data_IF_852375814251
#
_entry.id   IF_852375814251
#
_cell.length_a   1.000
_cell.length_b   1.000
_cell.length_c   1.000
_cell.angle_alpha   90.00
_cell.angle_beta   90.00
_cell.angle_gamma   90.00
#
_symmetry.space_group_name_H-M   'P 1'
#
loop_
_entity.id
_entity.type
_entity.pdbx_description
1 polymer ?
#
# COMPACT_ATOMS: atom_id res chain seq x y z
N UNK A 1 3.79 6.39 -6.18
CA UNK A 1 5.04 6.25 -5.94
C UNK A 1 6.27 5.64 -6.74
N UNK A 2 7.20 6.28 -6.18
CA UNK A 2 8.40 6.64 -7.03
C UNK A 2 8.12 8.41 -7.36
N UNK A 3 9.30 8.51 -8.13
CA UNK A 3 9.04 9.44 -9.19
C UNK A 3 8.95 9.24 -10.67
N UNK A 4 8.00 10.25 -11.23
CA UNK A 4 7.96 10.45 -12.89
C UNK A 4 9.03 9.45 -13.62
N UNK A 5 10.23 10.01 -13.10
CA UNK A 5 11.06 9.76 -14.21
C UNK A 5 11.98 8.24 -13.75
N UNK A 6 11.41 7.72 -12.30
CA UNK A 6 11.95 6.49 -11.85
C UNK A 6 10.69 6.03 -11.14
N UNK A 7 9.60 5.79 -11.75
CA UNK A 7 8.48 5.23 -11.20
C UNK A 7 8.64 3.26 -10.35
N UNK A 8 9.83 4.06 -9.06
CA UNK A 8 9.89 2.56 -7.88
C UNK A 8 9.99 3.56 -6.56
N UNK A 9 9.21 2.35 -5.68
CA UNK A 9 9.51 3.42 -4.30
C UNK A 9 10.17 1.81 -3.75
N UNK A 10 10.78 2.03 -2.75
CA UNK A 10 11.81 1.43 -1.72
C UNK A 10 11.47 2.43 -0.51
N UNK A 11 10.63 1.07 0.61
CA UNK A 11 10.20 1.71 2.07
C UNK A 11 10.99 0.59 3.30
N UNK A 12 11.52 1.23 4.22
CA UNK A 12 11.44 0.47 5.33
C UNK A 12 10.65 0.58 6.12
N UNK A 13 9.75 0.08 6.86
CA UNK A 13 8.75 0.17 7.45
C UNK A 13 8.40 -0.75 8.86
N UNK A 14 7.75 -0.03 9.47
CA UNK A 14 7.67 -0.90 10.58
C UNK A 14 6.28 -0.67 11.21
N UNK A 15 5.46 -1.84 11.39
CA UNK A 15 4.03 -1.60 11.94
C UNK A 15 3.61 -0.76 12.88
N UNK A 16 5.10 -0.89 13.81
CA UNK A 16 4.42 0.42 15.02
C UNK A 16 4.43 1.72 14.75
N UNK A 17 4.62 2.50 13.38
CA UNK A 17 4.85 3.57 13.22
C UNK A 17 3.68 3.46 12.60
N UNK A 18 2.50 2.76 12.21
CA UNK A 18 1.26 3.08 12.15
C UNK A 18 0.27 3.68 13.13
N UNK A 19 -0.30 4.57 12.94
CA UNK A 19 -1.73 4.74 13.93
C UNK A 19 -2.40 3.30 13.79
N UNK A 20 -2.75 3.27 15.04
CA UNK A 20 -3.27 1.71 15.55
C UNK A 20 -2.74 0.86 15.00
N UNK A 21 -1.39 0.63 14.99
CA UNK A 21 -0.60 -0.43 14.91
C UNK A 21 -1.05 -0.69 13.48
N UNK A 22 -1.53 -0.50 12.55
CA UNK A 22 -1.94 -0.99 11.15
C UNK A 22 -1.65 -0.13 10.01
N UNK A 23 -1.28 -0.51 8.92
CA UNK A 23 -1.78 0.25 8.24
C UNK A 23 -3.38 0.16 7.35
N UNK A 24 -3.65 0.64 6.58
CA UNK A 24 -5.54 0.81 6.58
C UNK A 24 -5.33 0.29 5.18
N UNK A 25 -6.55 -0.07 4.79
CA UNK A 25 -7.21 -0.89 3.86
C UNK A 25 -7.02 0.67 2.60
N UNK A 26 -6.13 0.35 1.34
CA UNK A 26 -6.09 0.58 0.35
C UNK A 26 -5.68 -0.06 -0.97
N UNK A 27 -5.61 0.40 -2.35
CA UNK A 27 -5.13 -0.29 -3.63
C UNK A 27 -4.45 0.77 -4.26
N UNK A 28 -3.38 0.33 -5.21
CA UNK A 28 -3.11 1.40 -6.38
C UNK A 28 -2.87 0.51 -7.47
N UNK A 29 -2.54 1.52 -8.83
CA UNK A 29 -2.28 0.51 -9.87
C UNK A 29 -0.90 -0.16 -10.07
N UNK A 30 -0.16 0.04 -8.93
CA UNK A 30 1.09 -0.56 -8.43
C UNK A 30 1.83 -1.89 -8.15
N UNK A 31 2.26 -2.61 -8.55
CA UNK A 31 2.60 -3.99 -7.72
C UNK A 31 3.44 -3.64 -6.43
N UNK A 32 2.85 -4.22 -5.71
CA UNK A 32 4.28 -4.13 -4.51
C UNK A 32 4.33 -5.81 -3.79
N UNK A 33 5.88 -5.29 -3.86
CA UNK A 33 6.92 -6.58 -3.11
C UNK A 33 7.32 -6.21 -1.82
N UNK A 34 6.67 -7.22 -0.82
CA UNK A 34 7.44 -6.96 0.72
C UNK A 34 7.95 -7.73 1.25
N UNK A 35 9.28 -7.74 2.00
CA UNK A 35 9.80 -8.81 2.15
C UNK A 35 9.66 -8.80 3.75
N UNK A 36 9.32 -9.36 5.10
CA UNK A 36 9.30 -9.45 6.35
C UNK A 36 11.29 -9.47 7.17
N UNK A 37 11.36 -8.47 8.08
CA UNK A 37 13.14 -8.65 7.94
C UNK A 37 12.60 -9.37 9.39
N UNK A 38 11.80 -8.47 10.51
CA UNK A 38 11.80 -9.09 11.28
C UNK A 38 10.34 -9.19 11.59
N UNK A 39 9.68 -10.08 13.41
CA UNK A 39 8.49 -10.14 13.59
C UNK A 39 7.63 -10.61 12.47
N UNK A 40 6.44 -10.64 13.39
CA UNK A 40 4.82 -11.21 12.05
C UNK A 40 3.89 -10.30 12.24
N UNK A 41 3.33 -10.18 11.02
CA UNK A 41 2.05 -9.83 10.89
C UNK A 41 0.82 -10.48 10.44
N UNK A 42 -0.56 -9.56 10.60
CA UNK A 42 -1.55 -10.19 9.88
C UNK A 42 -1.96 -9.19 8.44
N UNK A 43 -1.39 -10.16 7.33
CA UNK A 43 -1.53 -9.21 6.22
C UNK A 43 -2.99 -9.58 5.08
N UNK A 44 -3.72 -8.48 4.92
CA UNK A 44 -5.01 -9.26 4.25
C UNK A 44 -5.04 -8.59 3.07
N UNK A 45 -5.01 -9.38 1.76
CA UNK A 45 -5.14 -9.27 0.67
C UNK A 45 -6.62 -9.52 -0.05
N UNK A 46 -7.94 -8.47 -0.41
CA UNK A 46 -8.92 -8.97 -0.43
C UNK A 46 -9.82 -9.42 0.04
N UNK A 47 -10.14 -10.99 0.39
CA UNK A 47 -10.68 -11.58 1.13
C UNK A 47 -9.98 -13.07 1.72
N UNK A 48 -8.13 -12.69 1.16
CA UNK A 48 -7.20 -13.90 1.96
C UNK A 48 -6.61 -12.81 2.70
N UNK A 49 -6.55 -13.97 4.16
CA UNK A 49 -6.12 -13.56 5.49
C UNK A 49 -4.38 -14.11 5.47
N UNK A 50 -3.46 -13.97 5.29
CA UNK A 50 -1.84 -14.39 5.78
C UNK A 50 -1.60 -13.87 6.95
N UNK A 51 -0.80 -14.94 7.72
CA UNK A 51 0.07 -14.24 8.97
C UNK A 51 1.25 -14.52 8.42
N UNK A 52 2.26 -13.37 7.98
CA UNK A 52 3.55 -13.37 7.36
C UNK A 52 4.48 -12.72 8.72
N UNK A 53 5.47 -14.18 8.09
CA UNK A 53 6.60 -14.37 9.91
C UNK A 53 8.22 -13.56 8.46
N UNK A 54 8.55 -13.32 9.68
CA UNK A 54 10.16 -13.25 9.45
C UNK A 54 11.08 -13.69 8.59
N UNK A 55 11.28 -13.09 7.81
CA UNK A 55 11.74 -13.93 6.07
C UNK A 55 11.34 -14.36 5.37
N UNK A 56 9.70 -14.52 5.46
CA UNK A 56 8.95 -14.65 4.30
C UNK A 56 8.81 -13.04 3.51
N UNK A 57 7.97 -13.69 2.60
CA UNK A 57 7.47 -12.36 1.72
C UNK A 57 6.06 -12.30 1.50
N UNK A 58 5.56 -11.15 0.69
CA UNK A 58 4.44 -11.22 -0.39
C UNK A 58 4.43 -10.67 -1.02
N UNK A 59 3.95 -10.82 -2.33
CA UNK A 59 3.62 -10.08 -3.72
C UNK A 59 1.96 -9.97 -3.72
N UNK A 60 1.81 -8.67 -3.67
CA UNK A 60 0.46 -8.20 -3.90
C UNK A 60 0.25 -7.63 -5.16
N UNK A 61 -0.40 -7.63 -6.19
CA UNK A 61 -0.95 -7.69 -7.89
C UNK A 61 -1.26 -6.08 -7.90
N UNK A 62 -1.70 -5.56 -9.06
CA UNK A 62 -2.12 -3.60 -9.10
C UNK A 62 -3.82 -4.14 -9.01
N UNK A 63 -3.68 -2.87 -8.34
CA UNK A 63 -5.36 -2.90 -7.89
C UNK A 63 -5.69 -3.81 -6.59
N UNK A 64 -4.76 -4.82 -6.15
CA UNK A 64 -5.11 -5.48 -4.96
C UNK A 64 -5.95 -4.83 -3.85
N UNK A 65 -6.67 -4.97 -2.99
CA UNK A 65 -6.72 -4.31 -1.64
C UNK A 65 -6.11 -4.60 -0.95
N UNK A 66 -5.29 -4.60 0.17
CA UNK A 66 -4.97 -4.96 0.82
C UNK A 66 -4.63 -4.19 2.29
N UNK A 67 -4.35 -4.50 3.38
CA UNK A 67 -4.11 -3.62 4.74
C UNK A 67 -3.41 -5.11 5.95
N UNK A 68 -2.55 -3.90 6.46
CA UNK A 68 -2.00 -4.88 7.65
C UNK A 68 -2.13 -4.51 9.01
N UNK A 69 -1.75 -5.70 9.69
CA UNK A 69 -2.11 -5.12 11.24
C UNK A 69 -1.57 -5.98 11.82
N UNK A 70 -0.93 -5.41 13.27
CA UNK A 70 -0.22 -5.98 14.22
C UNK A 70 -0.79 -7.17 14.77
N UNK A 71 0.38 -8.25 15.51
CA UNK A 71 -0.20 -9.36 15.95
C UNK A 71 0.30 -9.35 17.26
N UNK A 72 -0.19 -9.84 18.27
CA UNK A 72 -0.02 -9.80 20.02
C UNK A 72 0.89 -8.64 20.25
N UNK A 73 0.63 -7.24 19.83
CA UNK A 73 1.45 -6.34 20.32
C UNK A 73 2.92 -6.47 20.07
N UNK A 74 3.17 -6.67 18.93
CA UNK A 74 4.91 -7.16 18.44
C UNK A 74 5.10 -6.42 17.35
N UNK A 75 6.17 -5.96 17.49
CA UNK A 75 6.58 -4.62 15.98
C UNK A 75 6.57 -5.77 15.27
N UNK A 76 6.85 -5.25 13.61
CA UNK A 76 6.85 -6.21 12.55
C UNK A 76 7.95 -4.81 11.60
N UNK A 77 9.19 -5.38 11.37
CA UNK A 77 9.87 -4.57 10.45
C UNK A 77 9.25 -5.12 8.58
N UNK A 78 9.54 -4.11 8.06
CA UNK A 78 9.16 -5.21 6.43
C UNK A 78 10.15 -3.79 5.52
N UNK A 79 10.04 -4.27 4.37
CA UNK A 79 10.63 -3.39 3.22
C UNK A 79 9.85 -4.38 2.05
N UNK A 80 8.84 -2.53 1.80
CA UNK A 80 8.07 -2.75 0.79
C UNK A 80 8.95 -1.93 -0.85
N UNK A 81 8.84 -2.98 -1.64
CA UNK A 81 8.92 -2.35 -3.20
C UNK A 81 7.89 -1.92 -3.99
N UNK A 82 7.50 -0.95 -4.18
CA UNK A 82 6.39 -0.64 -5.11
C UNK A 82 6.67 -0.03 -6.21
N UNK A 83 6.26 -0.22 -7.21
CA UNK A 83 6.59 -0.08 -8.97
C UNK A 83 5.08 -0.29 -9.76
N UNK A 84 4.94 0.91 -10.73
CA UNK A 84 4.13 0.48 -11.68
C UNK A 84 4.18 -0.42 -12.47
N UNK A 85 3.43 -1.21 -13.03
CA UNK A 85 3.70 -2.25 -14.50
C UNK A 85 4.11 -1.77 -15.78
N UNK A 86 3.92 -0.57 -15.97
CA UNK A 86 4.86 -0.04 -17.37
C UNK A 86 6.22 -0.11 -17.22
N UNK A 87 6.40 0.16 -15.36
CA UNK A 87 8.47 -0.22 -15.33
C UNK A 87 8.67 -1.13 -16.16
N UNK A 88 8.17 -2.72 -16.02
CA UNK A 88 8.54 -3.81 -16.79
C UNK A 88 8.03 -3.97 -18.06
N UNK A 89 7.23 -3.23 -18.92
CA UNK A 89 6.24 -3.32 -20.18
C UNK A 89 6.89 -2.64 -21.24
N UNK A 90 7.35 -1.12 -20.44
CA UNK A 90 8.12 -0.02 -21.35
C UNK A 90 6.69 0.78 -22.06
N UNK A 91 6.19 0.38 -23.09
CA UNK A 91 5.14 1.01 -24.03
C UNK A 91 4.30 0.37 -24.23
N UNK A 92 2.67 1.27 -24.35
CA UNK A 92 1.58 0.83 -24.23
C UNK A 92 1.66 -0.30 -25.76
N UNK A 93 0.68 -1.35 -25.35
CA UNK A 93 0.18 -2.08 -26.69
C UNK A 93 1.62 -2.79 -27.12
N UNK A 94 2.76 -2.93 -26.24
CA UNK A 94 3.94 -4.12 -26.35
C UNK A 94 3.98 -5.70 -26.44
N UNK A 95 4.06 -6.27 -26.99
CA UNK A 95 4.04 -7.52 -26.77
C UNK A 95 4.39 -7.90 -24.86
N UNK A 96 5.26 -7.52 -24.52
CA UNK A 96 5.61 -7.52 -23.44
C UNK A 96 4.25 -7.22 -22.17
N UNK A 97 3.85 -6.12 -22.35
CA UNK A 97 2.70 -5.72 -21.99
C UNK A 97 1.70 -6.90 -22.00
N UNK A 98 0.63 -7.02 -22.83
CA UNK A 98 -0.60 -7.82 -23.82
C UNK A 98 -0.16 -9.34 -23.41
N UNK A 99 1.05 -9.96 -23.68
CA UNK A 99 1.32 -11.13 -23.33
C UNK A 99 1.45 -11.87 -21.71
N UNK A 100 2.57 -10.69 -21.08
CA UNK A 100 3.62 -11.23 -20.14
C UNK A 100 2.82 -10.12 -18.58
N UNK A 101 2.58 -9.04 -18.97
CA UNK A 101 2.29 -8.38 -17.67
C UNK A 101 0.68 -8.49 -17.52
N UNK A 102 -0.04 -7.86 -18.43
CA UNK A 102 -1.72 -8.22 -18.51
C UNK A 102 -1.98 -9.11 -18.24
N UNK A 103 -1.54 -10.42 -18.06
CA UNK A 103 -1.61 -12.09 -17.87
C UNK A 103 -2.27 -11.76 -16.67
N UNK A 104 -0.88 -11.32 -15.72
CA UNK A 104 -1.46 -11.37 -14.15
C UNK A 104 -1.91 -10.38 -13.50
N UNK A 105 -1.39 -9.13 -14.05
CA UNK A 105 -2.22 -7.89 -13.60
C UNK A 105 -4.06 -7.74 -13.88
N UNK A 106 -4.45 -8.38 -14.68
CA UNK A 106 -5.77 -8.63 -15.15
C UNK A 106 -6.73 -9.49 -14.33
N UNK A 107 -5.69 -10.59 -14.12
CA UNK A 107 -5.83 -11.70 -12.96
C UNK A 107 -6.93 -11.54 -12.11
N UNK A 108 -7.87 -10.89 -11.13
CA UNK A 108 -8.68 -10.67 -9.79
C UNK A 108 -8.25 -12.06 -8.55
N UNK A 109 -8.35 -13.06 -9.31
CA UNK A 109 -7.67 -14.37 -8.60
C UNK A 109 -6.04 -14.24 -8.14
N UNK A 110 -5.22 -13.65 -8.57
CA UNK A 110 -3.63 -13.85 -8.88
C UNK A 110 -3.45 -12.29 -7.28
N UNK A 111 -4.55 -11.98 -6.85
CA UNK A 111 -4.22 -10.98 -6.33
C UNK A 111 -3.32 -10.61 -5.39
N UNK A 112 -2.54 -11.90 -4.81
CA UNK A 112 -1.47 -11.98 -3.67
C UNK A 112 -0.62 -13.51 -4.06
N UNK A 113 0.57 -13.59 -3.80
CA UNK A 113 1.23 -14.85 -3.41
C UNK A 113 2.28 -14.24 -2.25
N UNK A 114 2.19 -15.28 -1.03
CA UNK A 114 3.15 -15.60 -0.24
C UNK A 114 4.55 -16.24 -0.76
N UNK A 115 5.65 -15.27 -0.66
CA UNK A 115 6.66 -15.68 -0.98
C UNK A 115 7.00 -16.79 0.27
N UNK A 116 7.52 -18.06 0.13
CA UNK A 116 8.39 -19.14 1.23
C UNK A 116 10.08 -19.07 1.14
N UNK A 117 10.82 -18.69 2.25
CA UNK A 117 12.08 -19.01 1.97
C UNK A 117 12.25 -20.23 1.04
N UNK A 118 11.60 -21.22 2.00
CA UNK A 118 12.14 -22.97 1.80
C UNK A 118 11.50 -23.07 0.01
N UNK A 119 11.41 -22.50 -0.71
CA UNK A 119 10.76 -22.59 -1.83
C UNK A 119 11.52 -22.33 -3.01
N UNK A 120 12.57 -22.82 -3.68
CA UNK A 120 13.88 -21.96 -4.16
C UNK A 120 13.44 -20.83 -5.28
N UNK A 121 11.92 -21.08 -6.19
CA UNK A 121 11.93 -19.77 -7.16
C UNK A 121 11.36 -18.82 -6.19
N UNK A 122 10.97 -18.63 -5.38
CA UNK A 122 10.23 -17.99 -4.32
C UNK A 122 11.34 -17.37 -3.66
N UNK A 123 12.22 -17.84 -2.50
CA UNK A 123 13.55 -17.43 -2.36
C UNK A 123 14.20 -16.40 -3.18
N UNK A 124 14.24 -16.81 -4.52
CA UNK A 124 15.01 -16.16 -5.47
C UNK A 124 14.48 -15.33 -5.44
N UNK A 125 13.23 -14.39 -5.21
CA UNK A 125 12.19 -13.39 -5.37
C UNK A 125 12.90 -12.48 -4.14
N UNK A 126 12.78 -13.35 -2.62
CA UNK A 126 13.00 -12.20 -1.60
C UNK A 126 14.28 -11.81 -1.68
N UNK A 127 15.00 -12.87 -2.65
CA UNK A 127 17.02 -12.34 -2.44
C UNK A 127 16.76 -10.71 -3.14
N UNK A 128 16.35 -11.23 -4.41
CA UNK A 128 16.21 -9.53 -5.51
C UNK A 128 15.65 -8.31 -4.57
N UNK A 129 14.32 -8.74 -4.05
CA UNK A 129 14.31 -7.98 -2.79
C UNK A 129 14.90 -7.18 -2.16
N UNK A 130 15.58 -8.40 -1.22
CA UNK A 130 16.71 -7.59 -0.20
C UNK A 130 17.85 -7.16 -1.46
N UNK A 131 18.37 -7.20 -1.99
CA UNK A 131 19.35 -6.88 -3.35
C UNK A 131 18.97 -5.30 -3.90
N UNK A 132 17.59 -5.03 -4.16
CA UNK A 132 16.95 -3.65 -4.44
C UNK A 132 17.33 -2.89 -3.35
N UNK A 133 16.81 -3.20 -1.93
CA UNK A 133 16.90 -2.73 -0.93
C UNK A 133 17.74 -1.99 -0.61
N UNK A 134 19.30 -2.90 -0.55
CA UNK A 134 20.70 -2.67 -0.42
C UNK A 134 20.60 -1.71 -1.87
N UNK A 135 20.56 -1.79 -2.85
CA UNK A 135 20.82 -1.10 -3.87
C UNK A 135 20.23 0.72 -3.23
N UNK A 136 19.10 0.75 -3.42
CA UNK A 136 18.84 1.91 -2.77
C UNK A 136 19.16 2.69 -1.31
N UNK A 137 19.35 1.68 0.11
CA UNK A 137 20.44 2.24 0.43
C UNK A 137 21.77 2.84 0.44
N UNK A 138 22.34 2.67 -0.72
CA UNK A 138 23.96 2.85 -1.11
C UNK A 138 24.00 4.21 -1.81
N UNK A 139 22.58 4.50 -2.25
CA UNK A 139 22.20 5.69 -3.31
C UNK A 139 21.70 6.90 -2.40
N UNK A 140 21.16 6.59 -1.56
CA UNK A 140 19.84 7.45 -0.45
C UNK A 140 21.46 7.38 1.00
N UNK A 141 22.24 7.66 1.03
CA UNK A 141 23.26 8.38 1.79
C UNK A 141 22.50 9.62 2.85
N UNK A 142 21.10 8.75 3.56
CA UNK A 142 20.37 9.67 4.56
C UNK A 142 20.54 8.60 5.83
N UNK A 143 20.90 9.37 6.99
CA UNK A 143 20.63 8.78 8.46
C UNK A 143 18.95 8.10 8.59
N UNK A 144 18.67 8.05 8.13
CA UNK A 144 16.83 7.88 8.14
C UNK A 144 16.12 6.35 7.97
N UNK A 145 17.17 5.63 7.38
CA UNK A 145 16.60 4.26 6.94
C UNK A 145 17.41 3.14 7.81
N UNK A 146 17.49 3.36 9.32
CA UNK A 146 18.01 2.32 9.69
C UNK A 146 16.85 1.42 10.43
N UNK A 147 16.68 -0.09 9.55
CA UNK A 147 16.37 -1.52 10.47
C UNK A 147 17.18 -1.77 11.42
N UNK A 148 16.73 -1.70 12.55
CA UNK A 148 17.33 -2.72 13.63
C UNK A 148 17.71 -4.25 13.51
N UNK A 149 19.03 -4.66 13.18
CA UNK A 149 19.21 -6.29 12.96
C UNK A 149 19.90 -6.12 11.41
N UNK A 150 19.47 -5.17 10.40
CA UNK A 150 20.71 -5.01 9.36
C UNK A 150 21.63 -4.07 9.36
N UNK A 151 23.00 -4.73 9.72
CA UNK A 151 24.22 -3.87 9.65
C UNK A 151 24.27 -2.66 7.89
N UNK A 152 23.57 -2.02 8.16
CA UNK A 152 23.89 -0.84 6.76
C UNK A 152 25.51 -1.26 5.95
N UNK A 153 25.74 -1.45 4.68
CA UNK A 153 26.82 -1.95 4.09
C UNK A 153 27.63 -0.16 4.36
N UNK A 154 28.88 -0.21 4.74
CA UNK A 154 29.99 1.13 4.67
C UNK A 154 29.97 1.98 3.04
N UNK A 155 29.93 2.92 3.54
CA UNK A 155 29.84 4.08 2.06
C UNK A 155 30.90 3.50 1.19
N UNK A 156 29.94 3.08 -0.16
CA UNK A 156 30.23 2.60 -1.44
C UNK A 156 30.11 3.53 -2.03
N UNK A 157 30.64 3.66 -3.37
CA UNK A 157 30.85 4.68 -4.17
C UNK A 157 29.47 4.88 -5.24
N UNK A 158 28.96 5.92 -5.08
CA UNK A 158 27.61 5.93 -6.22
C UNK A 158 27.93 5.50 -7.52
N UNK A 159 27.12 4.10 -7.13
CA UNK A 159 26.67 2.87 -8.39
C UNK A 159 26.22 3.81 -9.70
N UNK A 160 26.62 4.24 -10.77
CA UNK A 160 26.37 4.87 -11.72
C UNK A 160 25.16 4.25 -12.39
N UNK A 161 24.67 3.40 -12.39
CA UNK A 161 23.43 2.48 -12.69
C UNK A 161 22.36 1.31 -11.81
N UNK A 162 22.48 2.12 -10.62
CA UNK A 162 21.59 1.57 -10.06
C UNK A 162 20.09 1.10 -10.15
N UNK A 163 19.46 2.58 -11.16
CA UNK A 163 18.04 2.50 -11.69
C UNK A 163 17.89 1.37 -12.75
N UNK A 164 18.80 1.25 -13.40
CA UNK A 164 19.38 0.00 -14.28
C UNK A 164 18.81 -1.22 -13.87
N UNK A 165 20.15 -1.98 -13.09
CA UNK A 165 19.56 -2.70 -11.84
C UNK A 165 18.62 -2.88 -11.50
N UNK A 166 18.22 -2.18 -10.47
CA UNK A 166 16.81 -2.46 -10.12
C UNK A 166 15.69 -2.89 -11.21
N UNK A 167 15.29 -2.02 -12.27
CA UNK A 167 14.94 -2.39 -13.27
C UNK A 167 15.22 -4.12 -14.16
N UNK A 168 16.17 -4.43 -13.79
CA UNK A 168 16.76 -5.84 -14.30
C UNK A 168 16.34 -6.84 -12.90
N UNK A 169 16.14 -6.47 -11.75
CA UNK A 169 15.95 -7.27 -10.82
C UNK A 169 14.13 -8.10 -10.85
N UNK A 170 13.63 -6.17 -11.00
CA UNK A 170 12.00 -6.34 -11.31
C UNK A 170 11.67 -7.39 -12.05
N UNK A 171 12.35 -7.24 -13.54
CA UNK A 171 12.15 -7.70 -14.81
C UNK A 171 12.53 -9.90 -14.17
N UNK A 172 13.23 -9.62 -13.06
CA UNK A 172 13.56 -11.29 -12.80
C UNK A 172 12.91 -11.59 -12.33
N UNK A 173 11.99 -10.99 -11.36
CA UNK A 173 10.91 -11.95 -10.68
C UNK A 173 9.71 -11.43 -10.64
N UNK A 174 9.46 -10.63 -12.65
CA UNK A 174 8.39 -10.90 -12.99
C UNK A 174 8.08 -11.80 -13.75
N UNK A 175 9.32 -12.38 -14.26
CA UNK A 175 9.10 -13.26 -15.29
C UNK A 175 9.01 -15.25 -14.04
N UNK A 176 9.95 -15.01 -13.11
CA UNK A 176 9.38 -15.96 -11.94
C UNK A 176 8.08 -15.79 -11.72
N UNK A 177 7.20 -15.10 -11.85
CA UNK A 177 5.75 -14.88 -10.91
C UNK A 177 5.39 -15.25 -12.72
N UNK A 178 5.91 -14.77 -13.64
CA UNK A 178 4.94 -15.02 -15.08
C UNK A 178 5.37 -17.03 -15.37
N UNK A 179 6.23 -17.19 -15.04
CA UNK A 179 5.85 -18.79 -15.18
C UNK A 179 5.29 -19.36 -13.92
N UNK A 180 5.50 -18.99 -13.16
CA UNK A 180 4.21 -19.78 -11.95
C UNK A 180 2.80 -19.67 -11.99
N UNK A 181 2.16 -18.60 -12.41
CA UNK A 181 0.94 -18.07 -13.20
C UNK A 181 0.42 -18.78 -14.22
N UNK A 182 1.57 -19.19 -15.33
CA UNK A 182 1.45 -19.85 -16.41
C UNK A 182 0.96 -21.49 -16.13
N UNK A 183 2.12 -21.94 -15.23
CA UNK A 183 1.76 -23.15 -14.93
C UNK A 183 0.53 -23.41 -14.12
N UNK A 184 -0.58 -22.58 -13.24
CA UNK A 184 -1.64 -22.73 -12.17
C UNK A 184 -2.55 -22.51 -13.03
N UNK A 185 -2.85 -21.40 -14.17
CA UNK A 185 -3.66 -20.56 -15.37
C UNK A 185 -4.71 -21.32 -15.86
N UNK A 186 -4.11 -22.54 -15.86
CA UNK A 186 -5.35 -24.00 -16.24
C UNK A 186 -6.43 -24.33 -15.25
N UNK A 187 -5.90 -23.93 -14.05
CA UNK A 187 -7.09 -24.64 -13.21
C UNK A 187 -8.02 -23.08 -12.08
N UNK A 188 -7.91 -22.36 -12.86
CA UNK A 188 -9.05 -21.03 -11.83
C UNK A 188 -9.94 -20.69 -12.48
N UNK A 189 -10.98 -21.03 -10.93
CA UNK A 189 -11.98 -20.39 -11.17
C UNK A 189 -13.11 -18.90 -11.76
N UNK A 190 -14.37 -18.62 -11.64
CA UNK A 190 -14.61 -17.38 -12.33
C UNK A 190 -14.57 -16.56 -11.39
N UNK A 191 -14.61 -14.97 -11.67
CA UNK A 191 -14.08 -13.61 -10.97
C UNK A 191 -15.69 -13.23 -9.77
N UNK A 192 -14.80 -12.96 -8.83
CA UNK A 192 -15.70 -12.74 -7.38
C UNK A 192 -15.90 -11.34 -7.80
N UNK A 193 -17.73 -11.42 -8.12
CA UNK A 193 -18.38 -10.02 -8.33
C UNK A 193 -18.24 -9.60 -6.75
N UNK A 194 -18.02 -9.46 -5.41
CA UNK A 194 -17.90 -9.06 -4.68
C UNK A 194 -16.92 -7.90 -4.79
N UNK A 195 -15.62 -8.32 -4.90
CA UNK A 195 -14.60 -7.73 -5.11
C UNK A 195 -14.66 -6.40 -6.21
N UNK A 196 -15.22 -6.78 -6.70
CA UNK A 196 -15.88 -5.53 -7.37
C UNK A 196 -16.18 -4.58 -7.13
N UNK A 197 -17.86 -4.72 -6.53
CA UNK A 197 -18.34 -4.22 -5.74
C UNK A 197 -17.70 -3.35 -4.42
N UNK A 198 -16.75 -3.76 -4.08
CA UNK A 198 -16.00 -3.64 -3.19
C UNK A 198 -15.19 -1.98 -3.59
N UNK A 199 -14.51 -2.47 -4.56
CA UNK A 199 -13.57 -1.55 -5.23
C UNK A 199 -14.56 -0.19 -5.55
N UNK A 200 -15.95 -0.45 -5.94
CA UNK A 200 -16.92 0.30 -6.72
C UNK A 200 -17.39 1.25 -5.36
N UNK A 201 -17.33 0.88 -4.18
CA UNK A 201 -17.81 1.59 -3.02
C UNK A 201 -16.92 2.39 -2.71
N UNK A 202 -15.50 2.17 -2.90
CA UNK A 202 -14.67 2.97 -2.08
C UNK A 202 -13.82 3.41 -3.11
N UNK A 203 -13.67 3.31 -4.27
CA UNK A 203 -13.55 4.73 -5.26
C UNK A 203 -15.09 5.39 -5.13
N UNK A 204 -16.28 5.51 -4.72
CA UNK A 204 -17.36 6.49 -5.02
C UNK A 204 -16.87 7.27 -3.28
N UNK A 205 -16.63 6.47 -2.37
CA UNK A 205 -16.25 7.23 -1.23
C UNK A 205 -14.97 8.04 -1.24
N UNK A 206 -13.76 7.16 -2.06
CA UNK A 206 -12.81 8.19 -2.35
C UNK A 206 -13.10 9.81 -3.42
N UNK A 207 -13.72 9.67 -4.35
CA UNK A 207 -13.74 10.43 -5.24
C UNK A 207 -14.70 11.72 -4.71
N UNK A 208 -15.60 11.12 -4.01
CA UNK A 208 -16.94 12.00 -3.33
C UNK A 208 -16.63 12.45 -1.55
N UNK A 209 -15.79 12.30 -1.26
CA UNK A 209 -14.82 12.34 0.00
C UNK A 209 -15.08 13.66 0.65
N UNK A 210 -15.28 14.47 -0.13
CA UNK A 210 -15.39 16.20 0.37
C UNK A 210 -16.65 16.51 0.27
N UNK A 211 -17.55 15.58 0.12
CA UNK A 211 -18.91 15.68 -0.03
C UNK A 211 -20.08 15.64 0.92
N UNK A 212 -21.32 16.08 0.71
CA UNK A 212 -21.92 15.28 1.81
C UNK A 212 -22.41 13.79 1.01
N UNK A 213 -21.89 12.86 1.95
CA UNK A 213 -22.53 11.86 1.11
C UNK A 213 -24.10 10.75 2.21
N UNK A 214 -24.77 10.21 1.75
CA UNK A 214 -25.71 9.90 2.11
C UNK A 214 -25.79 8.07 2.25
N UNK A 215 -25.95 7.37 2.98
CA UNK A 215 -25.82 5.71 3.10
C UNK A 215 -26.63 5.73 1.79
N UNK A 216 -28.23 5.64 1.14
CA UNK A 216 -28.74 5.72 0.32
C UNK A 216 -27.93 6.30 -1.25
N UNK A 217 -27.23 6.87 -1.46
CA UNK A 217 -26.59 7.20 -2.47
C UNK A 217 -25.09 6.05 -2.76
N UNK A 218 -24.64 5.92 -1.29
CA UNK A 218 -23.41 4.92 -1.47
C UNK A 218 -23.99 3.79 -1.49
N UNK A 219 -25.41 2.89 -1.13
CA UNK A 219 -25.70 1.95 -1.42
C UNK A 219 -26.13 2.11 -3.11
N UNK A 220 -26.71 3.22 -3.09
CA UNK A 220 -27.39 2.90 -4.68
C UNK A 220 -26.25 2.66 -5.64
N UNK A 221 -25.13 3.27 -5.33
CA UNK A 221 -23.84 2.64 -6.40
C UNK A 221 -22.98 2.26 -6.60
N UNK A 222 -23.68 1.16 -5.36
CA UNK A 222 -22.86 -0.17 -5.28
C UNK A 222 -24.38 -1.04 -5.59
N UNK A 223 -25.18 -1.12 -6.00
CA UNK A 223 -26.58 -1.97 -6.30
C UNK A 223 -27.42 -2.44 -4.97
N UNK A 224 -27.07 -1.95 -3.95
CA UNK A 224 -27.39 -2.93 -2.91
C UNK A 224 -28.29 -1.78 -2.13
N UNK A 225 -29.21 -2.93 -1.13
CA UNK A 225 -29.86 -1.60 0.18
C UNK A 225 -29.00 -1.84 1.01
N UNK A 226 -29.16 -0.16 1.99
CA UNK A 226 -28.61 0.33 2.94
C UNK A 226 -28.35 -0.62 3.87
N UNK A 227 -28.60 -1.71 4.02
CA UNK A 227 -28.66 -2.96 5.30
C UNK A 227 -27.66 -3.91 4.92
N UNK A 228 -27.47 -3.97 3.12
CA UNK A 228 -26.90 -4.80 2.68
C UNK A 228 -25.23 -4.34 2.52
N UNK A 229 -25.47 -3.21 1.88
CA UNK A 229 -23.82 -2.30 2.22
C UNK A 229 -23.66 -2.29 3.16
N UNK A 230 -23.93 -1.87 4.29
CA UNK A 230 -23.00 -2.10 5.51
C UNK A 230 -23.10 -2.75 5.75
N UNK A 231 -23.54 -4.47 6.02
CA UNK A 231 -23.00 -5.55 6.13
C UNK A 231 -21.80 -6.01 5.65
N UNK A 232 -22.31 -5.61 4.34
CA UNK A 232 -20.94 -5.93 2.91
C UNK A 232 -19.77 -5.32 3.24
N UNK A 233 -19.62 -4.20 3.31
CA UNK A 233 -18.64 -3.04 3.66
C UNK A 233 -18.23 -3.59 5.15
N UNK A 234 -18.73 -3.86 6.37
CA UNK A 234 -18.33 -4.13 7.65
C UNK A 234 -17.55 -5.57 7.31
N UNK A 235 -18.08 -6.60 6.52
CA UNK A 235 -17.43 -7.78 6.58
C UNK A 235 -16.07 -7.53 5.92
N UNK A 236 -15.83 -6.96 4.87
CA UNK A 236 -14.62 -6.89 4.38
C UNK A 236 -13.83 -6.04 5.05
N UNK A 237 -14.31 -4.91 5.39
CA UNK A 237 -13.19 -3.39 5.88
C UNK A 237 -13.10 -3.63 7.71
N UNK A 238 -13.91 -4.45 7.83
CA UNK A 238 -13.51 -4.45 9.42
C UNK A 238 -13.97 -3.29 10.18
N UNK A 239 -14.54 -2.17 9.41
CA UNK A 239 -14.98 -0.15 10.16
C UNK A 239 -16.49 -0.42 9.22
N UNK A 240 -17.21 0.50 9.79
CA UNK A 240 -18.47 1.35 8.83
C UNK A 240 -17.58 1.90 7.73
N UNK A 241 -18.86 2.41 7.20
CA UNK A 241 -18.78 3.21 5.53
C UNK A 241 -18.34 4.35 5.90
N UNK A 242 -18.97 5.32 7.30
CA UNK A 242 -18.59 6.28 7.72
C UNK A 242 -17.50 6.40 8.62
N UNK A 243 -17.16 5.50 9.41
CA UNK A 243 -15.63 5.50 9.74
C UNK A 243 -14.48 5.30 8.51
N UNK A 244 -14.70 4.78 7.55
CA UNK A 244 -13.65 4.78 6.49
C UNK A 244 -13.78 6.79 5.72
N UNK A 245 -15.13 6.74 5.30
CA UNK A 245 -14.75 8.19 5.09
C UNK A 245 -14.54 9.22 5.85
N UNK A 246 -14.74 9.06 7.01
CA UNK A 246 -13.91 10.10 7.93
C UNK A 246 -12.54 10.23 7.59
N UNK A 247 -11.82 8.55 7.64
CA UNK A 247 -10.51 8.25 8.11
C UNK A 247 -9.86 8.97 6.68
N UNK A 248 -10.40 8.60 5.46
CA UNK A 248 -10.40 9.31 4.29
C UNK A 248 -10.06 10.65 4.37
N UNK A 249 -11.20 11.56 4.90
CA UNK A 249 -11.22 13.05 4.81
C UNK A 249 -9.65 13.70 6.05
N UNK A 250 -9.28 12.79 6.90
CA UNK A 250 -8.39 13.27 7.85
C UNK A 250 -7.19 12.54 7.14
N UNK A 251 -7.02 11.92 6.02
CA UNK A 251 -6.14 11.74 5.50
C UNK A 251 -5.31 12.77 4.15
N UNK A 252 -6.92 12.44 3.62
CA UNK A 252 -6.87 13.76 2.37
C UNK A 252 -6.68 15.60 2.96
N UNK A 253 -6.59 15.43 4.32
CA UNK A 253 -6.55 16.72 5.50
C UNK A 253 -4.73 17.10 5.31
N UNK A 254 -3.95 16.15 5.44
CA UNK A 254 -2.51 16.46 6.42
C UNK A 254 -1.91 16.83 4.66
N UNK A 255 -1.96 16.78 3.26
CA UNK A 255 -1.07 17.47 2.87
C UNK A 255 -1.75 19.32 2.89
N UNK A 256 -3.02 19.74 3.21
CA UNK A 256 -3.55 20.99 3.22
C UNK A 256 -2.55 21.29 4.55
N UNK A 257 -2.74 20.73 5.17
CA UNK A 257 -1.97 21.28 6.97
C UNK A 257 -0.54 21.35 6.50
N UNK A 258 0.05 20.67 5.77
CA UNK A 258 1.42 20.65 5.36
C UNK A 258 2.04 21.87 4.66
N UNK A 259 0.90 22.02 3.63
CA UNK A 259 0.66 23.37 2.85
C UNK A 259 0.49 24.33 3.61
N UNK A 260 0.31 24.88 4.79
CA UNK A 260 -0.07 25.58 5.99
C UNK A 260 -1.07 26.44 5.65
N UNK A 261 -2.32 25.58 5.23
CA UNK A 261 -3.72 26.19 5.16
C UNK A 261 -4.21 26.49 6.49
N UNK A 262 -5.25 27.16 6.34
CA UNK A 262 -5.94 27.59 7.39
C UNK A 262 -6.85 26.21 7.84
N UNK A 263 -7.23 25.90 9.10
CA UNK A 263 -7.68 24.78 9.84
C UNK A 263 -9.47 24.95 9.74
N UNK A 264 -9.61 25.99 9.71
CA UNK A 264 -11.08 26.50 9.09
C UNK A 264 -11.74 26.42 7.70
N UNK A 265 -10.85 26.26 6.85
CA UNK A 265 -10.88 26.30 5.46
C UNK A 265 -10.32 24.29 4.85
N UNK A 266 -9.37 24.48 5.58
CA UNK A 266 -9.02 22.78 5.48
C UNK A 266 -10.53 21.59 5.66
N UNK A 267 -11.15 21.98 7.07
CA UNK A 267 -12.41 21.34 7.69
C UNK A 267 -13.13 21.26 6.26
N UNK A 268 -13.45 22.45 5.99
CA UNK A 268 -14.74 22.76 4.49
C UNK A 268 -14.10 22.10 3.59
N UNK A 269 -12.92 21.85 3.15
CA UNK A 269 -12.03 21.42 1.73
C UNK A 269 -12.47 20.08 2.08
N UNK A 270 -12.14 19.49 2.88
CA UNK A 270 -11.91 17.53 3.08
C UNK A 270 -13.32 16.81 3.66
N UNK A 271 -14.64 18.00 3.49
CA UNK A 271 -15.74 17.76 3.71
C UNK A 271 -16.49 17.38 5.25
N UNK A 272 -15.82 18.55 6.41
CA UNK A 272 -15.87 18.24 7.85
C UNK A 272 -17.21 19.71 7.83
N UNK A 273 -18.13 19.10 8.02
CA UNK A 273 -19.56 20.36 8.88
C UNK A 273 -18.91 21.00 9.42
N UNK A 274 -17.90 21.43 11.20
CA UNK A 274 -17.71 22.17 10.95
C UNK A 274 -15.74 21.98 11.53
N UNK A 275 -14.87 22.98 11.54
CA UNK A 275 -13.41 22.83 12.18
C UNK A 275 -13.49 22.22 13.64
N UNK A 276 -14.71 22.68 14.69
CA UNK A 276 -14.03 21.50 15.36
C UNK A 276 -14.27 20.18 15.66
N UNK A 277 -15.66 19.81 14.97
CA UNK A 277 -15.74 18.28 14.34
C UNK A 277 -14.32 17.81 13.68
N UNK A 278 -13.77 18.57 12.57
CA UNK A 278 -12.38 18.14 12.24
C UNK A 278 -11.30 17.77 12.88
N UNK A 279 -11.12 18.73 14.28
CA UNK A 279 -10.13 18.37 15.05
C UNK A 279 -10.54 17.46 16.08
N UNK A 280 -11.64 17.14 16.83
CA UNK A 280 -12.31 16.32 17.31
C UNK A 280 -11.46 14.70 16.52
N UNK A 281 -12.38 14.78 15.24
CA UNK A 281 -11.68 13.39 14.42
C UNK A 281 -10.46 13.34 14.08
N UNK A 282 -9.67 14.53 13.87
CA UNK A 282 -8.30 14.21 13.70
C UNK A 282 -7.50 14.03 14.97
N UNK A 283 -7.82 14.26 15.71
CA UNK A 283 -7.52 13.61 17.14
C UNK A 283 -7.77 12.32 17.71
N UNK A 284 -8.63 11.77 17.46
CA UNK A 284 -9.51 10.68 16.95
C UNK A 284 -8.41 9.67 16.31
N UNK A 285 -8.28 10.16 14.98
CA UNK A 285 -7.03 9.20 14.43
C UNK A 285 -5.56 9.56 14.31
N UNK A 286 -5.06 10.75 14.74
CA UNK A 286 -3.58 10.96 14.75
C UNK A 286 -3.17 11.49 15.77
N UNK A 287 -3.85 10.73 17.07
CA UNK A 287 -3.42 10.80 18.09
C UNK A 287 -3.49 12.44 18.79
N UNK A 288 -3.47 13.76 18.02
CA UNK A 288 -3.23 14.66 18.47
C UNK A 288 -3.61 15.72 17.35
N UNK A 289 -3.90 16.81 18.36
CA UNK A 289 -4.44 17.47 17.35
C UNK A 289 -3.70 18.25 16.04
N UNK A 290 -4.59 19.20 15.02
CA UNK A 290 -4.38 19.67 13.60
C UNK A 290 -3.03 20.33 13.94
N UNK A 291 -3.08 21.02 15.10
CA UNK A 291 -1.88 22.39 15.26
C UNK A 291 -0.78 21.49 16.22
N UNK A 292 -0.85 21.14 16.69
CA UNK A 292 -0.05 20.00 17.35
C UNK A 292 1.11 19.06 15.95
N UNK A 293 0.31 18.38 15.38
CA UNK A 293 0.74 17.50 14.10
C UNK A 293 1.56 18.71 13.35
N UNK A 294 0.93 19.60 12.88
CA UNK A 294 1.65 21.02 12.12
C UNK A 294 3.07 21.33 12.69
N UNK A 295 2.91 21.53 13.87
CA UNK A 295 4.08 21.71 14.82
C UNK A 295 5.35 20.50 14.64
N UNK A 296 4.60 19.46 15.10
CA UNK A 296 5.80 18.21 14.87
C UNK A 296 6.28 17.98 13.68
N UNK A 297 5.80 18.12 12.34
CA UNK A 297 6.15 17.86 11.01
C UNK A 297 6.80 18.82 10.88
N UNK A 298 6.74 20.41 11.34
CA UNK A 298 7.72 21.38 11.08
C UNK A 298 9.17 21.45 11.57
N UNK A 299 8.86 20.69 13.04
CA UNK A 299 10.37 20.68 13.91
C UNK A 299 11.21 19.81 13.26
N UNK A 300 9.98 18.51 12.69
CA UNK A 300 11.43 17.49 11.99
C UNK A 300 12.16 17.87 10.97
N UNK A 301 11.03 18.98 10.56
CA UNK A 301 11.90 19.13 8.79
C UNK A 301 12.90 20.19 9.09
N UNK A 302 12.96 20.99 10.62
CA UNK A 302 14.06 21.73 11.01
C UNK A 302 15.58 21.02 11.25
N UNK A 303 15.41 19.98 11.79
CA UNK A 303 16.03 18.90 12.67
C UNK A 303 17.51 18.39 11.81
N UNK A 304 16.83 18.65 10.13
CA UNK A 304 17.81 18.50 9.28
C UNK A 304 18.35 19.86 8.73
#
# INVERSE_FOLDING_TARGET
HGSYTFPVQVSPEAIQSYEQHSFMWHWHPEIELTWFVSGQMEYVVNDQRYIISEGEGIFCNSNALHAGYMIDDQDCNYISVTFHPKFIYGYENSILQTKYVDFITSNEFWSSLVLKPEIPWQNEIIEYIKEIYTLTCQVQSSSDAFIPGYEGIAEQPELPDYEFRIHLLLCEIWHRLYLHYVQIAQDTPHPQKHLQRLKDILSYLQEHASEELSLEDIAAHAGLCKSECCRFFKKYMRMTIFDYLLSTRIQNSIPLLMDGENITTIAGLVGFSSPAYYGQIFKRYMGMSPSQYKKHAAQSSSAD
#
